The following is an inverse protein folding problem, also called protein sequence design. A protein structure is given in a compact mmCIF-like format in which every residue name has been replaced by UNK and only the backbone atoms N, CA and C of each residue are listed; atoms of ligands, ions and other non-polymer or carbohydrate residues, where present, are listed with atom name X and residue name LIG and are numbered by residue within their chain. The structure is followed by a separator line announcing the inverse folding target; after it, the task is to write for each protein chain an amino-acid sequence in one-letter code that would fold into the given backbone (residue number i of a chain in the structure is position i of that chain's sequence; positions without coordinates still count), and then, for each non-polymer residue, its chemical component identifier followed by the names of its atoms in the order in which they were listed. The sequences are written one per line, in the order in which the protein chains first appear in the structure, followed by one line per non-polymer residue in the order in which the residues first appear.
data_IF_566349732282
#
_entry.id   IF_566349732282
#
_cell.length_a   1.000
_cell.length_b   1.000
_cell.length_c   1.000
_cell.angle_alpha   90.00
_cell.angle_beta   90.00
_cell.angle_gamma   90.00
#
_symmetry.space_group_name_H-M   'P 1'
#
loop_
_entity.id
_entity.type
_entity.pdbx_description
1 polymer ?
#
# COMPACT_ATOMS: atom_id res chain seq x y z
N UNK A 1 -19.24 53.87 -21.74
CA UNK A 1 -20.30 53.82 -22.64
C UNK A 1 -20.56 52.35 -22.58
N UNK A 2 -21.15 51.25 -22.72
CA UNK A 2 -21.38 50.19 -22.55
C UNK A 2 -21.67 49.90 -24.09
N UNK A 3 -21.22 49.53 -25.14
CA UNK A 3 -21.80 48.67 -26.11
C UNK A 3 -22.60 47.95 -26.11
N UNK A 4 -23.90 47.61 -26.57
CA UNK A 4 -24.65 46.71 -26.21
C UNK A 4 -25.19 46.20 -27.77
N UNK A 5 -23.97 45.00 -28.01
CA UNK A 5 -24.46 44.33 -29.70
C UNK A 5 -26.05 43.60 -29.08
N UNK A 6 -26.90 44.30 -30.05
CA UNK A 6 -27.78 43.36 -30.76
C UNK A 6 -27.54 42.79 -32.06
N UNK A 7 -27.92 41.34 -32.05
CA UNK A 7 -28.29 40.68 -32.48
C UNK A 7 -29.65 40.19 -33.06
N UNK A 8 -30.35 40.93 -33.93
CA UNK A 8 -31.35 40.23 -34.45
C UNK A 8 -31.53 39.05 -35.73
N UNK A 9 -31.98 37.59 -35.64
CA UNK A 9 -32.32 36.76 -36.51
C UNK A 9 -33.31 36.79 -37.30
N UNK A 10 -34.08 36.79 -38.51
CA UNK A 10 -34.87 36.36 -38.81
C UNK A 10 -35.10 34.77 -39.69
N UNK A 11 -35.89 34.21 -38.95
CA UNK A 11 -36.08 33.01 -39.64
C UNK A 11 -37.26 32.68 -40.76
N UNK A 12 -37.50 32.53 -41.90
CA UNK A 12 -38.51 32.28 -42.60
C UNK A 12 -38.64 31.05 -43.54
N UNK A 13 -39.57 30.60 -43.74
CA UNK A 13 -39.96 29.47 -44.72
C UNK A 13 -39.32 29.56 -46.36
N UNK A 14 -38.56 28.44 -46.72
CA UNK A 14 -38.06 29.20 -48.22
C UNK A 14 -39.44 28.48 -48.90
N UNK A 15 -39.51 29.01 -50.39
CA UNK A 15 -40.70 28.93 -51.46
C UNK A 15 -40.95 27.27 -51.21
N UNK A 16 -40.12 26.35 -50.92
CA UNK A 16 -40.03 24.74 -51.10
C UNK A 16 -40.99 24.71 -49.41
N UNK A 17 -40.57 25.53 -48.75
CA UNK A 17 -41.24 25.46 -47.27
C UNK A 17 -42.72 25.59 -47.63
N UNK A 18 -42.92 26.88 -47.95
CA UNK A 18 -44.41 27.18 -48.18
C UNK A 18 -45.28 26.61 -48.66
N UNK A 19 -44.42 25.67 -49.79
CA UNK A 19 -45.53 25.19 -50.53
C UNK A 19 -46.17 23.56 -49.87
N UNK A 20 -45.09 23.43 -49.26
CA UNK A 20 -45.15 22.09 -48.51
C UNK A 20 -46.08 22.32 -46.94
N UNK A 21 -46.01 23.56 -46.22
CA UNK A 21 -46.77 23.83 -45.01
C UNK A 21 -48.28 24.17 -46.09
N UNK A 22 -48.23 24.34 -46.97
CA UNK A 22 -49.85 24.34 -47.70
C UNK A 22 -50.45 23.37 -48.13
N UNK A 23 -49.81 22.12 -47.98
CA UNK A 23 -50.26 20.85 -47.72
C UNK A 23 -51.14 20.18 -46.43
N UNK A 24 -51.88 20.03 -46.57
CA UNK A 24 -52.39 19.08 -45.22
C UNK A 24 -51.33 18.00 -44.76
N UNK A 25 -50.46 18.12 -44.19
CA UNK A 25 -49.41 16.68 -43.85
C UNK A 25 -49.13 16.43 -42.40
N UNK A 26 -50.17 15.66 -42.51
CA UNK A 26 -49.82 14.48 -41.15
C UNK A 26 -48.59 14.04 -40.88
N UNK A 27 -47.77 15.57 -40.07
CA UNK A 27 -46.37 15.10 -39.61
C UNK A 27 -46.56 14.08 -38.57
N UNK A 28 -47.49 12.95 -38.17
CA UNK A 28 -47.26 11.81 -37.35
C UNK A 28 -47.21 10.45 -37.86
N UNK A 29 -47.22 10.76 -39.32
CA UNK A 29 -47.85 9.43 -39.90
C UNK A 29 -46.65 8.28 -40.18
N UNK A 30 -45.56 9.39 -40.20
CA UNK A 30 -43.61 8.70 -40.46
C UNK A 30 -43.58 7.91 -39.29
N UNK A 31 -43.12 6.67 -38.46
CA UNK A 31 -43.10 5.98 -38.00
C UNK A 31 -41.76 6.11 -37.49
N UNK A 32 -41.94 6.55 -36.30
CA UNK A 32 -40.79 7.22 -34.97
C UNK A 32 -39.66 6.37 -34.55
N UNK A 33 -38.77 6.37 -34.73
CA UNK A 33 -37.56 5.96 -34.87
C UNK A 33 -36.12 5.99 -33.68
N UNK A 34 -35.58 5.54 -32.99
CA UNK A 34 -34.98 5.85 -31.56
C UNK A 34 -33.53 5.74 -32.09
N UNK A 35 -33.28 4.77 -33.20
CA UNK A 35 -31.97 4.35 -33.41
C UNK A 35 -31.69 3.83 -34.54
N UNK A 36 -31.00 4.50 -35.44
CA UNK A 36 -30.76 3.88 -36.60
C UNK A 36 -30.03 2.33 -36.97
N UNK A 37 -30.07 1.75 -37.54
CA UNK A 37 -29.77 0.60 -37.75
C UNK A 37 -28.82 0.43 -39.28
N UNK A 38 -27.94 -0.41 -39.42
CA UNK A 38 -27.39 -0.61 -40.51
C UNK A 38 -27.96 -0.53 -41.91
N UNK A 39 -28.80 -1.37 -41.93
CA UNK A 39 -30.07 -1.76 -42.94
C UNK A 39 -30.73 -0.67 -43.35
N UNK A 40 -31.50 0.06 -42.08
CA UNK A 40 -31.73 1.67 -42.64
C UNK A 40 -31.20 2.72 -43.16
N UNK A 41 -29.36 2.29 -43.29
CA UNK A 41 -28.80 3.60 -43.72
C UNK A 41 -28.24 2.86 -44.99
N UNK A 42 -28.18 1.63 -45.40
CA UNK A 42 -27.78 1.25 -46.62
C UNK A 42 -28.66 1.23 -47.53
N UNK A 43 -30.02 1.10 -47.05
CA UNK A 43 -31.75 1.58 -47.89
C UNK A 43 -31.69 2.66 -47.91
N UNK A 44 -31.47 3.45 -47.46
CA UNK A 44 -31.79 5.10 -47.39
C UNK A 44 -33.38 4.99 -46.57
N UNK A 45 -33.81 4.19 -46.14
CA UNK A 45 -34.96 4.34 -44.95
C UNK A 45 -34.95 5.31 -44.18
N UNK A 46 -33.59 5.53 -43.63
CA UNK A 46 -33.55 7.00 -43.11
C UNK A 46 -34.27 7.90 -43.85
N UNK A 47 -34.47 8.29 -44.51
CA UNK A 47 -35.06 9.33 -44.84
C UNK A 47 -36.21 9.53 -44.91
N UNK A 48 -36.92 8.49 -44.76
CA UNK A 48 -38.59 8.26 -44.53
C UNK A 48 -39.38 7.82 -43.29
N UNK A 49 -38.64 8.15 -42.04
CA UNK A 49 -38.74 7.96 -40.66
C UNK A 49 -39.02 9.14 -39.80
N UNK A 50 -39.40 9.32 -39.20
CA UNK A 50 -38.81 10.43 -37.94
C UNK A 50 -37.58 9.99 -36.47
N UNK A 51 -37.06 10.55 -36.89
CA UNK A 51 -35.80 10.32 -35.81
C UNK A 51 -36.46 10.89 -34.47
N UNK A 52 -36.38 10.08 -33.54
CA UNK A 52 -37.07 10.67 -31.90
C UNK A 52 -35.68 11.97 -31.60
N UNK A 53 -35.81 12.86 -31.46
CA UNK A 53 -35.17 14.19 -30.64
C UNK A 53 -34.32 13.50 -29.75
N UNK A 54 -32.82 13.38 -29.67
CA UNK A 54 -31.68 13.54 -28.47
C UNK A 54 -31.75 14.10 -27.65
N UNK A 55 -32.59 13.86 -26.29
CA UNK A 55 -32.54 15.16 -25.22
C UNK A 55 -30.76 15.01 -24.50
N UNK A 56 -29.51 15.81 -25.08
CA UNK A 56 -28.67 15.86 -24.75
C UNK A 56 -28.12 16.92 -22.80
N UNK A 57 -29.06 17.05 -21.87
CA UNK A 57 -29.39 16.94 -21.16
C UNK A 57 -29.50 15.45 -20.39
N UNK A 58 -30.09 14.34 -20.55
CA UNK A 58 -29.84 12.88 -20.45
C UNK A 58 -28.32 12.32 -20.30
N UNK A 59 -28.13 12.37 -19.01
CA UNK A 59 -26.84 11.56 -18.57
C UNK A 59 -26.91 10.29 -19.28
N UNK A 60 -26.23 9.76 -20.12
CA UNK A 60 -25.93 8.44 -20.77
C UNK A 60 -25.70 7.31 -19.33
N UNK A 61 -25.88 6.16 -19.54
CA UNK A 61 -25.31 4.79 -18.96
C UNK A 61 -23.83 5.14 -18.58
N UNK A 62 -23.81 4.81 -17.22
CA UNK A 62 -22.20 5.09 -16.94
C UNK A 62 -21.76 3.84 -17.82
N UNK A 63 -20.38 3.89 -18.33
CA UNK A 63 -19.71 2.47 -18.55
C UNK A 63 -18.22 2.30 -17.19
N UNK A 64 -18.88 1.31 -16.88
CA UNK A 64 -17.56 0.50 -16.00
C UNK A 64 -17.04 -0.41 -16.73
N UNK A 65 -15.10 0.45 -16.85
CA UNK A 65 -14.49 -0.51 -17.55
C UNK A 65 -13.68 -0.85 -16.43
N UNK A 66 -12.96 -1.84 -16.53
CA UNK A 66 -12.71 -3.18 -15.82
C UNK A 66 -10.84 -2.10 -15.04
N UNK A 67 -10.92 -2.30 -13.40
CA UNK A 67 -10.34 -1.16 -12.75
C UNK A 67 -9.64 -2.29 -11.89
N UNK A 68 -8.33 -1.87 -10.90
CA UNK A 68 -7.58 -1.96 -10.11
C UNK A 68 -8.36 -2.20 -8.81
N UNK A 69 -8.25 -2.81 -7.88
CA UNK A 69 -8.74 -2.33 -6.33
C UNK A 69 -7.99 -1.10 -5.55
N UNK A 70 -8.64 -0.07 -5.27
CA UNK A 70 -7.84 1.22 -4.74
C UNK A 70 -6.76 1.34 -4.03
N UNK A 71 -6.87 -0.09 -2.80
CA UNK A 71 -5.99 -0.28 -2.13
C UNK A 71 -4.43 -0.79 -2.83
N UNK A 72 -5.01 -1.96 -3.93
CA UNK A 72 -4.29 -2.26 -4.68
C UNK A 72 -2.80 -1.33 -5.72
N UNK A 73 -3.98 -0.35 -5.91
CA UNK A 73 -2.96 0.96 -6.70
C UNK A 73 -2.23 1.63 -5.95
N UNK A 74 -2.28 1.65 -4.30
CA UNK A 74 -1.33 2.48 -3.44
C UNK A 74 -0.76 1.85 -3.21
N UNK A 75 -0.65 0.48 -3.14
CA UNK A 75 0.56 -0.63 -3.01
C UNK A 75 1.62 -0.54 -4.15
N UNK A 76 1.04 -0.49 -5.55
CA UNK A 76 1.58 -0.27 -6.31
C UNK A 76 2.46 0.90 -6.62
N UNK A 77 1.97 1.70 -6.02
CA UNK A 77 2.22 3.54 -6.01
C UNK A 77 3.72 3.20 -5.01
N UNK A 78 3.52 2.43 -3.97
CA UNK A 78 4.74 2.80 -2.86
C UNK A 78 5.69 1.52 -3.49
N UNK A 79 5.32 0.37 -4.16
CA UNK A 79 6.12 -0.37 -4.64
C UNK A 79 7.20 0.38 -5.97
N UNK A 80 6.71 1.32 -6.65
CA UNK A 80 7.10 2.06 -7.95
C UNK A 80 8.12 3.16 -7.32
N UNK A 81 7.77 3.55 -5.74
CA UNK A 81 8.75 4.61 -5.43
C UNK A 81 9.82 3.99 -4.86
N UNK A 82 9.83 2.89 -4.33
CA UNK A 82 10.95 2.01 -3.92
C UNK A 82 11.89 1.47 -4.44
N UNK A 83 10.93 1.15 -6.18
CA UNK A 83 12.23 1.07 -6.99
C UNK A 83 12.56 1.75 -7.79
N UNK A 84 12.28 2.82 -7.71
CA UNK A 84 12.53 4.34 -8.51
C UNK A 84 13.72 4.87 -7.54
N UNK A 85 13.73 4.45 -6.10
CA UNK A 85 14.78 4.94 -5.11
C UNK A 85 16.23 4.03 -5.30
N UNK A 86 15.71 3.06 -6.00
CA UNK A 86 17.06 2.14 -6.42
C UNK A 86 16.94 1.09 -5.38
N UNK A 87 15.51 0.26 -4.39
CA UNK A 87 15.72 -0.58 -3.57
C UNK A 87 15.31 -2.22 -4.85
N UNK A 88 15.46 -2.95 -4.77
CA UNK A 88 15.22 -4.00 -4.65
C UNK A 88 13.81 -5.05 -4.04
N UNK A 89 13.08 -5.21 -4.55
CA UNK A 89 12.12 -6.12 -3.99
C UNK A 89 12.32 -7.72 -3.41
N UNK A 90 12.23 -7.63 -2.32
CA UNK A 90 12.23 -9.10 -1.65
C UNK A 90 10.76 -9.97 -1.30
N UNK A 91 10.53 -11.46 -1.73
CA UNK A 91 9.59 -11.66 -1.57
C UNK A 91 10.30 -13.05 -0.43
N UNK A 92 9.03 -13.37 0.46
CA UNK A 92 9.74 -14.73 1.19
C UNK A 92 8.14 -15.22 1.73
N UNK A 93 8.56 -16.30 2.82
CA UNK A 93 7.62 -17.51 2.89
C UNK A 93 6.39 -16.87 4.15
N UNK A 94 5.36 -17.08 4.45
CA UNK A 94 3.98 -16.46 5.09
C UNK A 94 4.65 -17.26 5.91
N UNK A 95 4.87 -18.74 6.43
CA UNK A 95 5.51 -19.57 7.49
C UNK A 95 6.53 -18.98 8.38
N UNK A 96 7.27 -18.65 9.33
CA UNK A 96 8.53 -18.55 9.64
C UNK A 96 8.36 -19.79 10.43
N UNK A 97 9.57 -20.10 11.11
CA UNK A 97 10.23 -20.25 12.41
C UNK A 97 9.99 -19.32 13.12
N UNK A 98 9.69 -19.17 14.68
CA UNK A 98 10.50 -18.40 15.65
C UNK A 98 11.43 -17.90 16.10
N UNK A 99 12.46 -18.79 15.22
CA UNK A 99 14.10 -18.17 15.23
C UNK A 99 14.20 -17.02 14.08
N UNK A 100 13.46 -17.22 13.20
CA UNK A 100 13.72 -15.96 12.09
C UNK A 100 13.05 -14.88 12.41
N UNK A 101 11.61 -15.39 12.61
CA UNK A 101 10.36 -14.40 13.39
C UNK A 101 10.73 -13.26 14.49
N UNK A 102 11.61 -13.96 15.69
CA UNK A 102 11.99 -13.21 16.74
C UNK A 102 13.32 -13.51 17.03
N UNK A 103 14.18 -14.94 17.26
CA UNK A 103 14.93 -14.90 18.05
C UNK A 103 16.38 -14.29 17.42
N UNK A 104 16.49 -14.18 15.94
CA UNK A 104 17.28 -13.46 15.48
C UNK A 104 16.90 -12.01 15.27
N UNK A 105 16.32 -11.27 15.55
CA UNK A 105 15.97 -9.94 15.90
C UNK A 105 15.88 -9.69 16.92
N UNK A 106 16.98 -10.60 18.42
CA UNK A 106 17.37 -10.34 19.74
C UNK A 106 16.19 -10.35 20.66
N UNK A 107 15.05 -10.27 19.80
CA UNK A 107 13.67 -10.15 20.99
C UNK A 107 13.58 -11.43 21.63
N UNK A 108 13.47 -11.12 23.18
CA UNK A 108 13.86 -12.11 23.79
C UNK A 108 12.69 -13.18 23.72
N UNK A 109 12.63 -14.65 24.31
CA UNK A 109 11.84 -15.60 24.35
C UNK A 109 10.83 -15.54 25.38
N UNK A 110 10.82 -14.33 26.28
CA UNK A 110 9.49 -14.47 27.81
C UNK A 110 8.80 -12.68 26.82
N UNK A 111 9.09 -12.27 25.51
CA UNK A 111 8.18 -10.92 25.34
C UNK A 111 7.21 -11.08 25.10
N UNK A 112 6.29 -10.42 25.33
CA UNK A 112 4.84 -10.37 25.23
C UNK A 112 4.29 -10.82 24.24
N UNK A 113 5.15 -9.74 22.75
CA UNK A 113 4.72 -10.17 21.28
C UNK A 113 4.82 -11.62 20.87
N UNK A 114 5.63 -12.78 21.57
CA UNK A 114 5.19 -13.81 21.70
C UNK A 114 4.24 -15.06 22.21
N UNK A 115 3.61 -14.28 23.09
CA UNK A 115 2.24 -14.96 23.55
C UNK A 115 1.32 -15.38 22.50
N UNK A 116 0.78 -16.46 22.99
CA UNK A 116 -0.50 -17.12 22.03
C UNK A 116 -1.60 -16.25 21.65
N UNK A 117 -1.52 -14.69 22.55
CA UNK A 117 -2.53 -14.02 22.38
C UNK A 117 -2.13 -13.18 21.34
N UNK A 118 -1.05 -12.76 21.10
CA UNK A 118 -0.34 -11.80 20.21
C UNK A 118 -0.06 -12.81 18.75
N UNK A 119 0.11 -13.85 18.92
CA UNK A 119 1.13 -14.41 17.54
C UNK A 119 0.72 -15.66 17.35
N UNK A 120 0.27 -16.12 15.80
CA UNK A 120 -0.51 -17.21 15.10
C UNK A 120 0.60 -18.65 15.17
N UNK A 121 0.64 -19.61 16.22
CA UNK A 121 1.20 -19.86 16.09
C UNK A 121 1.05 -21.30 15.56
N UNK A 122 1.67 -22.41 14.71
CA UNK A 122 1.33 -23.58 13.79
C UNK A 122 1.21 -24.50 14.05
N UNK A 123 0.60 -26.07 14.09
CA UNK A 123 1.00 -27.17 14.80
C UNK A 123 2.71 -28.24 13.99
N UNK A 124 3.13 -26.73 13.61
CA UNK A 124 4.46 -27.57 12.52
C UNK A 124 5.37 -26.85 13.51
N UNK A 125 7.04 -27.34 12.98
CA UNK A 125 8.01 -27.45 13.89
C UNK A 125 9.17 -27.12 12.54
N UNK A 126 10.35 -26.07 12.61
CA UNK A 126 11.05 -26.54 11.78
C UNK A 126 12.22 -27.78 12.61
N UNK A 127 12.41 -28.31 11.19
CA UNK A 127 13.24 -29.67 11.85
C UNK A 127 14.54 -29.44 12.42
N UNK A 128 15.14 -28.54 11.24
CA UNK A 128 16.44 -27.99 11.84
C UNK A 128 16.79 -26.36 11.47
N UNK A 129 16.97 -25.61 12.32
CA UNK A 129 17.48 -24.26 12.79
C UNK A 129 18.96 -24.09 11.83
N UNK A 130 19.00 -23.30 11.32
CA UNK A 130 20.12 -22.46 10.81
C UNK A 130 21.34 -22.94 11.45
N UNK A 131 22.65 -22.50 10.45
CA UNK A 131 23.77 -22.85 11.17
C UNK A 131 24.56 -21.45 12.20
N UNK A 132 23.97 -20.43 12.06
CA UNK A 132 23.85 -19.22 12.65
C UNK A 132 23.26 -19.17 14.25
N UNK A 133 22.01 -20.50 14.23
CA UNK A 133 21.65 -20.67 15.67
C UNK A 133 22.33 -20.55 16.93
N UNK A 134 23.49 -20.93 17.14
CA UNK A 134 24.41 -21.07 18.29
C UNK A 134 25.40 -19.42 18.23
N UNK A 135 25.28 -18.78 17.36
CA UNK A 135 25.73 -17.41 17.72
C UNK A 135 24.78 -17.04 18.47
N UNK A 136 23.09 -16.81 17.56
CA UNK A 136 22.18 -15.59 18.04
C UNK A 136 21.94 -16.84 19.87
N UNK A 137 22.32 -18.08 19.84
CA UNK A 137 21.68 -18.47 21.53
C UNK A 137 22.74 -17.87 21.89
N UNK A 138 23.99 -17.57 21.56
CA UNK A 138 24.83 -17.18 22.76
C UNK A 138 24.99 -15.58 23.13
N UNK A 139 24.79 -14.76 22.18
CA UNK A 139 23.90 -13.36 22.28
C UNK A 139 22.98 -13.12 23.14
N UNK A 140 21.82 -13.74 22.74
CA UNK A 140 20.55 -13.95 24.19
C UNK A 140 21.30 -14.21 25.12
N UNK A 141 21.96 -15.36 25.70
CA UNK A 141 22.15 -15.48 26.76
C UNK A 141 23.40 -14.49 27.93
N UNK A 142 24.16 -14.56 26.80
CA UNK A 142 25.26 -13.56 27.70
C UNK A 142 26.28 -12.70 26.49
N UNK A 143 25.55 -12.30 25.47
CA UNK A 143 26.51 -11.14 24.78
C UNK A 143 27.21 -11.65 23.87
N UNK A 144 26.69 -12.67 23.56
CA UNK A 144 27.98 -12.92 22.59
C UNK A 144 29.69 -12.82 22.48
N UNK A 145 29.98 -11.91 21.81
CA UNK A 145 31.43 -11.57 21.77
C UNK A 145 31.77 -10.20 21.52
N UNK A 146 30.46 -9.37 21.91
CA UNK A 146 30.37 -7.96 21.73
C UNK A 146 30.08 -7.83 23.18
N UNK A 147 30.23 -6.16 23.26
CA UNK A 147 30.26 -5.26 24.65
C UNK A 147 28.49 -5.37 25.34
N UNK A 148 28.03 -6.18 25.06
CA UNK A 148 26.68 -6.64 25.62
C UNK A 148 26.11 -7.75 26.82
N UNK A 149 25.63 -7.33 27.36
CA UNK A 149 25.46 -8.66 28.54
C UNK A 149 24.08 -9.94 27.96
N UNK A 150 23.75 -9.52 26.91
CA UNK A 150 22.88 -9.64 26.47
C UNK A 150 21.16 -10.00 27.27
N UNK A 151 20.37 -10.70 27.11
CA UNK A 151 19.14 -10.58 28.02
C UNK A 151 19.33 -11.61 29.25
N UNK A 152 20.72 -12.28 29.49
CA UNK A 152 20.32 -13.55 30.11
C UNK A 152 19.59 -14.66 30.08
N UNK A 153 19.43 -15.91 31.43
CA UNK A 153 18.36 -16.93 31.50
C UNK A 153 18.76 -17.65 30.53
N UNK A 154 17.95 -18.42 30.45
CA UNK A 154 18.11 -19.84 29.14
C UNK A 154 17.21 -19.76 27.91
N UNK A 155 17.77 -19.79 26.64
CA UNK A 155 17.34 -20.01 25.75
C UNK A 155 17.32 -21.20 24.92
N UNK A 156 15.55 -21.29 24.63
CA UNK A 156 15.37 -22.82 24.52
C UNK A 156 15.17 -22.94 22.57
N UNK A 157 15.89 -24.01 22.39
CA UNK A 157 16.21 -24.02 20.58
C UNK A 157 14.57 -24.62 20.44
N UNK A 158 13.53 -25.10 21.28
CA UNK A 158 12.54 -25.76 20.79
C UNK A 158 11.10 -24.91 20.60
N UNK A 159 11.52 -23.49 21.33
CA UNK A 159 10.65 -22.31 21.36
C UNK A 159 11.10 -21.75 19.78
N UNK A 160 12.41 -21.75 19.31
CA UNK A 160 13.15 -21.06 17.93
C UNK A 160 12.80 -21.85 16.72
N UNK A 161 12.19 -23.30 16.89
CA UNK A 161 11.94 -24.19 15.89
C UNK A 161 10.20 -24.40 15.97
N UNK A 162 9.73 -23.55 16.70
CA UNK A 162 8.31 -23.42 16.73
C UNK A 162 7.98 -22.82 15.25
N UNK A 163 6.94 -23.13 14.64
CA UNK A 163 6.55 -22.28 13.07
C UNK A 163 5.33 -21.63 13.98
N UNK A 164 5.76 -20.14 13.24
CA UNK A 164 4.41 -19.16 13.23
C UNK A 164 4.19 -17.91 11.86
N UNK A 165 3.00 -18.03 12.06
CA UNK A 165 2.66 -17.06 10.83
C UNK A 165 3.42 -15.93 10.99
N UNK A 166 4.05 -15.32 10.13
CA UNK A 166 5.04 -14.26 10.45
C UNK A 166 3.99 -13.01 11.10
N UNK A 167 4.88 -12.19 11.80
CA UNK A 167 4.36 -11.17 12.68
C UNK A 167 4.50 -10.21 12.10
N UNK A 168 5.64 -9.56 11.21
CA UNK A 168 5.97 -8.31 10.70
C UNK A 168 7.13 -9.20 9.04
N UNK A 169 7.21 -8.16 8.20
CA UNK A 169 8.00 -8.82 6.88
C UNK A 169 9.69 -8.61 7.77
N UNK A 170 9.97 -8.47 8.78
CA UNK A 170 11.61 -8.41 9.13
C UNK A 170 11.88 -9.54 8.92
N UNK A 171 11.80 -10.81 8.92
CA UNK A 171 12.36 -11.92 8.79
C UNK A 171 13.13 -11.98 7.42
N UNK A 172 12.23 -11.42 6.19
CA UNK A 172 12.52 -12.06 5.37
C UNK A 172 13.89 -10.95 4.85
N UNK A 173 13.94 -9.90 5.51
CA UNK A 173 14.91 -8.68 5.24
C UNK A 173 16.32 -9.21 5.79
N UNK A 174 15.87 -9.66 7.22
CA UNK A 174 17.34 -9.99 8.16
C UNK A 174 17.84 -11.53 7.26
N UNK A 175 17.00 -12.20 7.35
CA UNK A 175 17.29 -13.87 6.46
C UNK A 175 18.19 -13.16 4.74
N UNK A 176 17.67 -12.75 4.18
CA UNK A 176 18.30 -11.90 2.94
C UNK A 176 19.25 -11.43 3.46
N UNK A 177 19.84 -10.71 4.06
CA UNK A 177 20.85 -9.72 4.37
C UNK A 177 21.87 -11.05 5.51
N UNK A 178 21.32 -12.09 6.08
CA UNK A 178 22.35 -12.97 6.64
C UNK A 178 22.30 -14.22 5.46
N UNK A 179 22.01 -14.49 4.37
CA UNK A 179 22.05 -15.40 3.54
C UNK A 179 23.55 -14.41 2.73
N UNK A 180 23.88 -13.52 2.37
CA UNK A 180 25.11 -12.73 1.95
C UNK A 180 24.55 -12.25 0.98
N UNK A 181 24.27 -10.89 1.10
CA UNK A 181 24.76 -9.74 -0.02
C UNK A 181 25.61 -8.63 0.37
N UNK A 182 26.58 -8.62 -0.10
CA UNK A 182 28.26 -7.60 0.11
C UNK A 182 26.77 -6.49 0.47
N UNK A 183 27.46 -5.24 1.18
CA UNK A 183 27.18 -4.13 0.83
C UNK A 183 28.08 -3.36 -0.42
N UNK A 184 26.82 -2.34 -0.58
CA UNK A 184 25.71 -2.00 -0.60
C UNK A 184 24.38 -2.96 -0.65
N UNK A 185 23.42 -3.03 0.05
CA UNK A 185 22.22 -3.28 -0.08
C UNK A 185 21.41 -2.19 -0.18
N UNK A 186 19.88 -2.46 -1.00
CA UNK A 186 19.14 -1.27 -0.97
C UNK A 186 17.93 -2.93 -1.09
N UNK A 187 16.84 -2.83 -0.03
CA UNK A 187 16.15 -3.98 -0.27
C UNK A 187 14.58 -3.61 0.59
N UNK A 188 13.48 -4.03 -0.10
CA UNK A 188 12.33 -3.76 0.40
C UNK A 188 11.00 -5.16 -0.10
N UNK A 189 10.26 -5.46 0.90
CA UNK A 189 9.51 -6.12 0.85
C UNK A 189 7.82 -5.50 1.34
N UNK A 190 6.89 -5.42 0.32
CA UNK A 190 6.08 -5.30 0.60
C UNK A 190 4.50 -6.81 0.68
N UNK A 191 4.31 -6.84 1.81
CA UNK A 191 3.65 -8.38 1.60
C UNK A 191 2.86 -8.62 3.31
N UNK A 192 1.82 -9.41 3.03
CA UNK A 192 1.17 -9.67 4.58
C UNK A 192 1.64 -9.87 5.31
N UNK A 193 1.39 -9.85 6.63
CA UNK A 193 2.03 -10.08 8.17
C UNK A 193 0.57 -10.46 8.96
N UNK A 194 0.58 -11.16 10.34
CA UNK A 194 -0.46 -12.00 11.00
C UNK A 194 -0.36 -11.77 12.41
N UNK A 195 -1.38 -11.13 13.04
CA UNK A 195 -1.31 -10.67 14.22
C UNK A 195 -2.33 -10.71 15.08
N UNK A 196 -2.65 -11.88 16.65
CA UNK A 196 -3.69 -12.05 16.97
C UNK A 196 -3.93 -11.24 17.81
N UNK A 197 -4.64 -10.27 16.77
CA UNK A 197 -5.40 -8.57 17.15
C UNK A 197 -6.76 -8.99 16.90
N UNK A 198 -7.86 -8.50 17.73
CA UNK A 198 -8.98 -8.23 17.86
C UNK A 198 -9.25 -7.41 16.45
N UNK A 199 -10.48 -7.72 16.03
CA UNK A 199 -10.50 -6.85 14.64
C UNK A 199 -11.89 -5.89 15.21
N UNK A 200 -10.91 -4.83 15.00
CA UNK A 200 -11.94 -3.13 15.33
C UNK A 200 -11.49 -2.17 14.22
N UNK A 201 -11.92 -1.10 14.50
CA UNK A 201 -12.28 0.06 12.90
C UNK A 201 -10.32 0.34 12.72
N UNK A 202 -9.14 -0.17 13.35
CA UNK A 202 -7.58 0.08 13.65
C UNK A 202 -6.76 -0.78 12.81
N UNK A 203 -7.21 -2.34 13.94
CA UNK A 203 -6.90 -3.54 13.85
C UNK A 203 -7.80 -4.64 13.14
N UNK A 204 -6.58 -5.47 12.18
CA UNK A 204 -7.21 -6.39 11.39
C UNK A 204 -6.32 -7.79 11.79
N UNK A 205 -6.69 -9.29 12.11
CA UNK A 205 -5.59 -10.09 12.22
C UNK A 205 -4.35 -10.46 11.26
N UNK A 206 -4.53 -9.63 10.16
CA UNK A 206 -3.54 -9.84 8.68
C UNK A 206 -3.60 -8.37 7.77
N UNK A 207 -2.93 -8.12 7.52
CA UNK A 207 -2.62 -6.29 6.68
C UNK A 207 -1.08 -6.73 6.10
N UNK A 208 -1.10 -5.73 5.54
CA UNK A 208 0.20 -5.72 4.84
C UNK A 208 0.99 -4.66 5.26
N UNK A 209 2.45 -5.05 5.66
CA UNK A 209 3.42 -4.51 6.06
C UNK A 209 4.18 -4.24 4.91
N UNK A 210 4.57 -2.46 4.78
CA UNK A 210 5.99 -1.92 4.11
C UNK A 210 7.26 -2.11 5.05
N UNK A 211 8.43 -2.95 4.49
CA UNK A 211 9.78 -2.86 4.90
C UNK A 211 10.27 -2.49 3.97
N UNK A 212 11.98 -2.11 4.62
CA UNK A 212 12.91 -1.52 3.53
C UNK A 212 14.39 -1.83 4.96
N UNK A 213 15.31 -2.11 3.81
CA UNK A 213 16.51 -2.26 4.37
C UNK A 213 17.50 -1.14 3.62
N UNK A 214 18.39 -0.88 4.42
CA UNK A 214 19.33 -0.33 3.85
C UNK A 214 20.78 -0.96 4.30
N UNK A 215 21.79 -1.89 4.10
CA UNK A 215 23.28 -1.58 4.49
C UNK A 215 24.44 -1.39 3.84
N UNK A 216 25.02 -0.87 4.59
CA UNK A 216 26.34 -0.01 3.65
C UNK A 216 27.10 0.71 4.51
N UNK A 217 28.51 0.38 4.25
CA UNK A 217 29.68 1.17 5.47
C UNK A 217 29.31 2.55 5.91
N UNK A 218 28.97 3.20 4.83
CA UNK A 218 28.75 4.97 5.37
C UNK A 218 27.57 5.31 5.79
N UNK A 219 26.20 4.37 6.40
CA UNK A 219 25.53 4.49 6.53
C UNK A 219 24.86 5.26 8.06
N UNK A 220 24.80 6.21 8.04
CA UNK A 220 24.35 6.88 9.50
C UNK A 220 22.76 7.20 9.92
N UNK A 221 22.67 7.43 11.25
CA UNK A 221 21.12 8.19 11.29
C UNK A 221 20.67 8.90 10.50
N UNK A 222 20.74 9.95 9.81
CA UNK A 222 20.62 11.11 9.37
C UNK A 222 20.00 10.42 7.71
N UNK A 223 20.98 9.52 7.70
CA UNK A 223 20.46 8.38 6.10
C UNK A 223 18.89 7.80 5.84
N UNK A 224 18.70 7.76 7.43
CA UNK A 224 17.77 7.04 7.48
C UNK A 224 16.36 7.81 7.56
N UNK A 225 16.53 9.38 8.69
CA UNK A 225 15.28 10.16 8.31
C UNK A 225 15.48 10.57 6.91
N UNK A 226 16.55 10.97 6.14
CA UNK A 226 16.12 11.63 4.83
C UNK A 226 15.59 10.25 3.74
N UNK A 227 16.05 8.69 3.76
CA UNK A 227 15.07 7.88 3.13
C UNK A 227 13.57 7.87 3.15
N UNK A 228 13.38 7.79 4.41
CA UNK A 228 11.46 7.71 5.13
C UNK A 228 11.12 9.31 4.71
N UNK A 229 12.12 10.76 4.36
CA UNK A 229 11.51 11.50 4.28
C UNK A 229 11.08 11.95 2.74
N UNK A 230 11.81 11.37 1.79
CA UNK A 230 11.81 11.41 0.50
C UNK A 230 10.78 10.10 0.10
N UNK A 231 10.35 9.31 0.51
CA UNK A 231 9.28 8.17 0.56
C UNK A 231 8.67 8.92 0.67
N UNK A 232 7.98 9.73 2.30
CA UNK A 232 6.65 10.27 2.57
C UNK A 232 6.46 11.48 1.91
N UNK A 233 7.54 12.28 0.96
CA UNK A 233 7.29 13.25 0.01
C UNK A 233 6.97 12.77 -0.87
N UNK A 234 7.30 11.40 -2.04
CA UNK A 234 7.01 11.14 -2.77
C UNK A 234 5.45 10.32 -2.69
N UNK A 235 4.98 10.14 -1.39
CA UNK A 235 3.60 9.68 -1.37
C UNK A 235 2.72 10.61 -0.90
N UNK A 236 3.40 11.99 -1.36
CA UNK A 236 2.44 13.35 -0.79
C UNK A 236 1.84 13.70 0.26
N UNK A 237 3.04 13.60 1.43
CA UNK A 237 2.78 13.85 2.62
C UNK A 237 3.81 15.02 2.86
N UNK A 238 3.81 16.18 2.76
CA UNK A 238 4.76 17.60 2.96
C UNK A 238 5.35 17.45 4.68
N UNK A 239 4.28 17.41 5.42
CA UNK A 239 4.92 17.65 6.73
C UNK A 239 5.42 16.08 7.46
N UNK A 240 6.57 15.89 7.25
CA UNK A 240 7.31 14.84 8.08
C UNK A 240 8.13 14.76 9.00
N UNK A 241 7.60 14.73 10.37
CA UNK A 241 8.51 14.09 11.74
C UNK A 241 9.15 13.15 11.83
N UNK A 242 10.03 13.21 13.13
CA UNK A 242 10.22 11.78 13.60
C UNK A 242 9.99 12.11 14.90
N UNK A 243 9.59 10.99 15.90
CA UNK A 243 9.41 10.84 17.63
C UNK A 243 10.29 9.78 17.98
N UNK A 244 11.28 10.28 18.71
CA UNK A 244 12.12 9.01 19.87
C UNK A 244 10.87 7.65 20.04
N UNK A 245 11.57 6.51 18.93
CA UNK A 245 10.74 5.46 19.38
C UNK A 245 11.57 4.31 20.69
N UNK A 246 10.58 3.66 20.62
CA UNK A 246 11.62 1.55 21.27
C UNK A 246 11.14 0.57 20.57
N UNK A 247 12.22 0.06 19.76
CA UNK A 247 12.16 -1.54 19.07
C UNK A 247 13.07 -2.23 20.28
N UNK A 248 12.60 -3.33 20.40
CA UNK A 248 14.06 -4.48 20.56
C UNK A 248 15.28 -4.67 19.72
N UNK A 249 15.11 -4.40 18.17
CA UNK A 249 16.22 -5.22 17.28
C UNK A 249 16.87 -3.20 17.03
N UNK A 250 16.23 -2.13 17.29
CA UNK A 250 16.91 -1.12 17.05
C UNK A 250 17.60 0.21 17.73
N UNK A 251 18.61 0.65 17.67
CA UNK A 251 19.10 1.56 18.65
C UNK A 251 20.46 2.52 18.03
N UNK A 252 19.82 3.51 17.50
CA UNK A 252 18.46 4.52 17.65
C UNK A 252 17.40 3.79 17.30
N UNK A 253 16.10 4.06 17.69
CA UNK A 253 14.59 4.26 17.16
C UNK A 253 14.36 5.36 17.30
N UNK A 254 12.86 5.72 16.12
CA UNK A 254 12.19 6.52 15.46
C UNK A 254 10.89 5.96 15.36
N UNK A 255 9.92 7.04 15.74
CA UNK A 255 8.65 6.91 15.21
C UNK A 255 8.17 7.95 13.92
N UNK A 256 8.10 7.71 12.43
CA UNK A 256 8.41 8.85 11.28
C UNK A 256 6.42 9.38 11.52
N UNK A 257 6.13 10.15 11.96
CA UNK A 257 5.02 10.99 11.79
C UNK A 257 4.62 11.73 10.56
N UNK A 258 3.11 11.75 10.02
CA UNK A 258 3.26 12.72 8.47
C UNK A 258 1.48 13.52 9.34
N UNK A 259 2.06 15.11 9.15
CA UNK A 259 0.59 15.73 9.60
C UNK A 259 -0.38 15.58 8.78
N UNK A 260 -1.59 15.40 9.05
CA UNK A 260 -2.88 15.60 8.34
C UNK A 260 -3.63 16.78 8.80
N UNK A 261 -4.04 17.61 8.36
CA UNK A 261 -4.69 18.98 8.72
C UNK A 261 -5.97 18.54 9.75
N UNK A 262 -6.88 17.52 8.92
CA UNK A 262 -8.17 16.89 10.43
C UNK A 262 -7.64 16.38 11.13
N UNK A 263 -6.77 15.26 11.52
CA UNK A 263 -6.46 14.90 12.23
C UNK A 263 -4.83 14.61 13.25
N UNK A 264 -4.15 15.97 12.58
CA UNK A 264 -3.05 16.38 13.52
C UNK A 264 -1.49 15.37 12.53
N UNK A 265 -1.00 15.20 13.77
CA UNK A 265 0.19 13.84 13.50
C UNK A 265 -0.32 12.20 13.83
N UNK A 266 -0.07 11.95 12.47
CA UNK A 266 -0.11 10.47 12.39
C UNK A 266 0.94 9.80 12.30
N UNK A 267 0.94 8.64 13.52
CA UNK A 267 2.25 7.89 13.12
C UNK A 267 2.04 6.96 12.02
N UNK A 268 3.20 6.39 11.30
CA UNK A 268 3.04 5.29 10.12
C UNK A 268 4.03 3.98 10.44
N UNK A 269 4.09 3.99 11.40
CA UNK A 269 4.97 3.00 11.70
C UNK A 269 6.25 2.93 12.79
N UNK A 270 7.30 2.02 12.62
CA UNK A 270 8.96 2.00 13.01
C UNK A 270 9.89 1.61 12.56
N UNK A 271 10.74 2.69 12.78
CA UNK A 271 12.30 2.71 12.23
C UNK A 271 13.42 2.98 12.71
N UNK A 272 14.65 2.14 12.54
CA UNK A 272 16.10 2.59 13.34
C UNK A 272 17.29 1.65 12.33
N UNK A 273 18.10 1.73 13.74
CA UNK A 273 19.51 0.93 12.80
C UNK A 273 19.60 0.13 13.55
N UNK A 274 19.45 -1.21 13.01
CA UNK A 274 19.85 -2.77 13.74
C UNK A 274 20.87 -2.27 14.72
N UNK A 275 20.25 -3.46 15.80
CA UNK A 275 21.61 -2.98 16.82
C UNK A 275 22.79 -4.33 16.55
N UNK A 276 23.50 -4.19 16.81
CA UNK A 276 25.07 -4.97 17.22
C UNK A 276 24.47 -6.62 17.61
N UNK A 277 23.91 -6.45 18.54
CA UNK A 277 23.62 -8.03 19.11
C UNK A 277 22.36 -8.65 18.05
N UNK A 278 21.70 -7.86 16.96
CA UNK A 278 20.84 -8.15 15.64
C UNK A 278 22.06 -8.68 14.43
N UNK A 279 23.25 -7.79 14.43
CA UNK A 279 23.60 -7.77 13.02
C UNK A 279 25.39 -8.86 13.12
N UNK A 280 25.44 -8.58 13.96
CA UNK A 280 27.23 -9.59 14.78
C UNK A 280 27.18 -11.30 15.05
N UNK A 281 25.75 -11.74 15.23
CA UNK A 281 25.89 -12.82 15.26
C UNK A 281 25.71 -13.65 13.69
N UNK A 282 25.17 -12.77 13.02
CA UNK A 282 24.61 -13.05 11.75
C UNK A 282 25.72 -12.85 10.72
N UNK A 283 26.99 -12.38 11.37
CA UNK A 283 27.73 -11.92 10.63
C UNK A 283 27.87 -10.56 9.66
N UNK A 284 27.00 -9.60 9.92
CA UNK A 284 26.80 -8.55 9.51
C UNK A 284 27.46 -7.17 10.30
N UNK A 285 28.66 -7.08 9.56
CA UNK A 285 29.23 -5.91 9.78
C UNK A 285 28.99 -4.17 9.76
N UNK A 286 28.32 -4.43 8.41
CA UNK A 286 27.84 -2.93 7.95
C UNK A 286 26.73 -2.04 9.09
N UNK A 287 26.55 -1.30 9.67
CA UNK A 287 25.51 -0.44 9.48
C UNK A 287 24.40 -1.24 8.91
N UNK A 288 22.69 -1.34 9.29
CA UNK A 288 21.36 -1.57 8.53
C UNK A 288 20.42 -0.37 9.03
N UNK A 289 20.23 0.06 8.59
CA UNK A 289 19.05 0.93 7.92
C UNK A 289 17.47 0.36 8.04
N UNK A 290 17.04 0.01 9.08
CA UNK A 290 15.52 -0.52 8.60
C UNK A 290 14.10 0.37 9.24
N UNK A 291 13.47 0.20 8.58
CA UNK A 291 11.94 0.51 8.65
C UNK A 291 10.98 -0.24 8.54
N UNK A 292 9.73 -0.28 9.15
CA UNK A 292 8.38 -0.93 8.81
C UNK A 292 7.64 0.01 9.02
N UNK A 293 6.71 -0.19 7.93
CA UNK A 293 5.71 1.01 7.67
C UNK A 293 4.24 0.14 7.60
N UNK A 294 3.44 1.01 8.23
CA UNK A 294 1.78 0.24 7.70
C UNK A 294 1.47 0.77 6.69
N UNK A 295 1.09 -0.29 5.20
CA UNK A 295 0.48 -0.08 4.18
C UNK A 295 -0.89 0.75 4.33
N UNK A 296 -1.61 -0.12 5.17
CA UNK A 296 -3.35 0.00 5.50
C UNK A 296 -3.15 1.28 6.25
N UNK A 297 -2.56 1.68 6.94
CA UNK A 297 -2.62 3.28 7.37
C UNK A 297 -2.09 4.23 6.60
N UNK A 298 -1.58 3.76 5.82
CA UNK A 298 -0.97 5.26 4.64
C UNK A 298 -2.31 5.10 3.59
N UNK A 299 -2.64 4.06 3.09
CA UNK A 299 -3.84 3.92 2.18
C UNK A 299 -5.09 4.36 2.59
N UNK A 300 -5.27 4.24 4.20
CA UNK A 300 -6.88 4.89 4.87
C UNK A 300 -6.27 6.60 5.21
N UNK A 301 -5.30 6.80 5.10
CA UNK A 301 -4.67 8.39 5.00
C UNK A 301 -5.52 8.87 3.19
N UNK A 302 -5.22 8.10 2.55
CA UNK A 302 -4.92 8.95 1.32
C UNK A 302 -6.14 8.54 0.36
N UNK A 303 -7.20 7.05 1.03
CA UNK A 303 -8.25 7.00 1.06
C UNK A 303 -9.46 8.10 1.65
N UNK A 304 -9.27 8.62 2.11
CA UNK A 304 -9.77 9.27 3.63
C UNK A 304 -10.91 8.19 4.51
N UNK A 305 -10.38 6.77 4.30
CA UNK A 305 -11.27 6.02 5.05
C UNK A 305 -11.01 6.33 7.11
N UNK A 306 -12.23 5.93 7.56
CA UNK A 306 -11.70 6.10 8.76
C UNK A 306 -11.66 4.74 9.30
N UNK A 307 -12.22 3.67 8.85
CA UNK A 307 -12.10 2.27 8.67
C UNK A 307 -11.36 1.40 8.02
N UNK A 308 -10.33 0.33 8.60
CA UNK A 308 -9.52 -0.08 8.36
C UNK A 308 -9.83 -0.92 7.21
N UNK A 309 -11.56 -1.79 8.40
CA UNK A 309 -12.17 -3.02 7.17
C UNK A 309 -12.30 -2.58 5.77
N UNK A 310 -12.76 -1.31 5.53
CA UNK A 310 -13.18 -0.94 4.21
C UNK A 310 -12.24 -1.25 3.47
N UNK A 311 -11.26 -1.33 3.19
CA UNK A 311 -10.15 -1.55 2.39
C UNK A 311 -10.36 -2.86 2.23
N UNK A 312 -10.51 -4.20 2.79
CA UNK A 312 -11.06 -5.67 2.65
C UNK A 312 -12.29 -5.96 2.52
N UNK A 313 -13.19 -5.37 2.48
CA UNK A 313 -14.60 -5.27 1.61
C UNK A 313 -14.75 -5.75 0.07
N UNK A 314 -15.74 -6.21 -0.31
CA UNK A 314 -15.53 -6.58 -1.75
C UNK A 314 -16.51 -5.60 -2.30
N UNK A 315 -16.39 -3.97 -1.85
CA UNK A 315 -17.51 -3.01 -2.20
C UNK A 315 -17.05 -2.73 -4.44
N UNK A 316 -17.80 -3.70 -4.84
CA UNK A 316 -17.85 -3.49 -6.53
C UNK A 316 -18.48 -2.25 -6.68
N UNK A 317 -19.26 -1.61 -5.87
CA UNK A 317 -19.79 0.38 -6.46
C UNK A 317 -18.65 0.73 -5.77
N UNK A 318 -17.91 1.16 -4.58
CA UNK A 318 -16.56 1.47 -4.67
C UNK A 318 -15.72 1.87 -5.95
N UNK A 319 -15.06 -0.15 -6.22
CA UNK A 319 -14.59 0.08 -7.43
C UNK A 319 -14.83 0.72 -8.83
N UNK A 320 -16.44 0.93 -8.76
CA UNK A 320 -16.98 1.52 -9.87
C UNK A 320 -16.77 2.69 -9.89
N UNK A 321 -17.07 3.41 -8.85
CA UNK A 321 -16.98 4.91 -8.43
C UNK A 321 -15.82 5.67 -8.09
N UNK A 322 -14.47 4.82 -7.99
CA UNK A 322 -13.28 5.17 -7.73
C UNK A 322 -12.51 5.52 -9.03
N UNK A 323 -12.40 6.77 -8.74
CA UNK A 323 -11.14 8.05 -9.28
C UNK A 323 -9.55 6.86 -10.02
N UNK A 324 -9.25 6.60 -10.60
CA UNK A 324 -7.97 6.49 -11.28
C UNK A 324 -6.62 7.62 -11.09
N UNK A 325 -7.25 8.47 -11.21
CA UNK A 325 -6.35 9.95 -10.83
C UNK A 325 -6.77 9.73 -9.31
N UNK A 326 -5.85 9.64 -8.64
CA UNK A 326 -5.59 10.12 -7.26
C UNK A 326 -4.84 11.64 -7.49
N UNK A 327 -5.84 12.83 -7.57
CA UNK A 327 -5.10 14.01 -8.02
C UNK A 327 -4.11 13.86 -6.71
N UNK A 328 -2.76 14.55 -7.18
CA UNK A 328 -2.09 14.58 -6.10
C UNK A 328 -2.54 15.93 -5.52
N UNK A 329 -3.12 15.31 -4.17
CA UNK A 329 -4.19 16.60 -3.39
C UNK A 329 -2.75 17.28 -3.02
N UNK A 330 -2.63 18.14 -3.36
CA UNK A 330 -1.49 19.34 -3.04
C UNK A 330 -1.71 20.08 -2.40
#
# INVERSE_FOLDING_TARGET
MKIEEDKTRIVSLTGAGLKIASEDIDVDAAPEVAMLTQQMITGCDWKKVKLKNYDIHITPPPIYGGKLHPYERIIREMRSIFLEMGFTELKGETVQSSFWNFDSLFQPQDHPARDMQDTFYLNSTTDELPSCYQTVQAMHEHGGKINSTGWGGSWSKEKAAQDVLRTHTTPITIKYLAESPVPPVKAFCIDRVYRREAIDPTHTPEFEQLEGVVMDEGMSFTNLLGYLSEFYHRMGFKDVRFRPGYFPYTEPSVEPEVYIEELGWVELGGAGIFRKEVTEPLGITSPVLAWGLGVSRVAMLKLKLLDLRELYQSDINWLRTSSICLHKLY
#
